data_IF_610639515409
#
_entry.id   IF_610639515409
#
_cell.length_a   1.000
_cell.length_b   1.000
_cell.length_c   1.000
_cell.angle_alpha   90.00
_cell.angle_beta   90.00
_cell.angle_gamma   90.00
#
_symmetry.space_group_name_H-M   'P 1'
#
loop_
_entity.id
_entity.type
_entity.pdbx_description
1 polymer ?
#
# COMPACT_ATOMS: atom_id res chain seq x y z
N UNK A 1 0.68 5.08 22.11
CA UNK A 1 -0.45 4.21 21.65
C UNK A 1 0.01 3.36 20.02
N UNK A 2 0.13 2.09 20.39
CA UNK A 2 0.74 1.25 19.39
C UNK A 2 -0.90 1.05 18.45
N UNK A 3 -0.89 1.96 17.47
CA UNK A 3 -1.99 1.91 16.36
C UNK A 3 -1.86 0.61 15.67
N UNK A 4 -2.83 -0.48 15.65
CA UNK A 4 -3.23 -1.95 14.93
C UNK A 4 -2.66 -1.12 13.63
N UNK A 5 -2.06 -2.06 12.92
CA UNK A 5 -1.56 -2.06 11.19
C UNK A 5 -2.85 -2.13 10.95
N UNK A 6 -3.13 -1.46 9.71
CA UNK A 6 -4.38 -1.55 9.02
C UNK A 6 -4.60 -3.07 8.21
N UNK A 7 -5.95 -3.03 8.33
CA UNK A 7 -5.98 -4.77 7.26
C UNK A 7 -5.29 -4.50 5.95
N UNK A 8 -5.07 -3.40 5.50
CA UNK A 8 -3.95 -3.18 4.04
C UNK A 8 -3.12 -3.33 3.81
N UNK A 9 -2.59 -2.46 5.29
CA UNK A 9 -0.79 -2.98 5.50
C UNK A 9 -0.18 -4.28 5.47
N UNK A 10 -1.09 -5.04 6.25
CA UNK A 10 -0.76 -6.24 6.87
C UNK A 10 -0.59 -7.19 5.34
N UNK A 11 -2.08 -7.56 4.46
CA UNK A 11 -2.12 -7.77 3.56
C UNK A 11 -1.09 -7.32 2.33
N UNK A 12 -0.29 -6.14 2.39
CA UNK A 12 0.81 -5.96 1.60
C UNK A 12 2.17 -6.50 1.83
N UNK A 13 2.16 -6.71 3.40
CA UNK A 13 3.34 -6.91 3.56
C UNK A 13 3.23 -8.80 3.65
N UNK A 14 1.99 -9.70 3.65
CA UNK A 14 2.12 -10.84 3.37
C UNK A 14 1.76 -11.23 2.13
N UNK A 15 1.59 -9.79 0.82
CA UNK A 15 1.93 -10.32 -0.30
C UNK A 15 3.53 -9.53 -0.81
N UNK A 16 4.29 -9.26 -0.38
CA UNK A 16 5.65 -8.58 -0.24
C UNK A 16 6.72 -10.23 -0.25
N UNK A 17 5.95 -10.78 1.08
CA UNK A 17 6.86 -11.70 1.76
C UNK A 17 6.56 -13.30 0.64
N UNK A 18 5.49 -13.06 0.15
CA UNK A 18 5.24 -14.12 -1.33
C UNK A 18 5.87 -13.93 -2.36
N UNK A 19 6.55 -12.34 -2.85
CA UNK A 19 6.88 -12.21 -4.04
C UNK A 19 8.16 -12.37 -4.26
N UNK A 20 8.40 -13.81 -4.88
CA UNK A 20 9.61 -14.27 -5.32
C UNK A 20 10.80 -13.66 -5.99
N UNK A 21 9.52 -13.25 -6.82
CA UNK A 21 10.53 -12.35 -8.07
C UNK A 21 11.26 -11.24 -7.66
N UNK A 22 11.22 -10.49 -6.52
CA UNK A 22 11.76 -9.48 -6.49
C UNK A 22 13.07 -9.68 -5.42
N UNK A 23 14.29 -8.97 -5.54
CA UNK A 23 15.49 -8.90 -4.66
C UNK A 23 15.08 -8.40 -3.26
N UNK A 24 15.75 -9.03 -2.52
CA UNK A 24 16.01 -9.00 -0.62
C UNK A 24 16.14 -7.60 -0.53
N UNK A 25 16.84 -6.84 -1.46
CA UNK A 25 16.69 -5.39 -1.23
C UNK A 25 15.67 -5.03 -1.66
N UNK A 26 14.83 -4.87 -2.58
CA UNK A 26 14.20 -4.20 -3.02
C UNK A 26 13.11 -4.64 -2.02
N UNK A 27 12.62 -5.88 -1.29
CA UNK A 27 11.40 -6.52 -0.69
C UNK A 27 12.18 -5.61 0.90
N UNK A 28 13.63 -5.32 1.05
CA UNK A 28 13.30 -4.29 2.72
C UNK A 28 13.29 -3.09 2.22
N UNK A 29 13.43 -2.34 1.26
CA UNK A 29 13.60 -1.14 0.88
C UNK A 29 11.79 -0.64 0.80
N UNK A 30 10.72 -1.57 0.38
CA UNK A 30 9.19 -1.66 0.14
C UNK A 30 8.84 -1.89 2.14
N UNK A 31 9.29 -2.95 2.44
CA UNK A 31 8.93 -2.92 3.78
C UNK A 31 9.30 -1.70 4.69
N UNK A 32 10.39 -1.31 4.57
CA UNK A 32 10.37 0.29 5.72
C UNK A 32 9.74 1.12 5.45
N UNK A 33 9.65 1.26 4.00
CA UNK A 33 8.29 1.95 3.16
C UNK A 33 7.10 2.04 3.90
N UNK A 34 6.49 0.64 4.11
CA UNK A 34 5.41 0.59 4.00
C UNK A 34 4.70 0.30 5.86
N UNK A 35 6.16 0.22 6.69
CA UNK A 35 5.90 0.29 8.09
C UNK A 35 5.81 1.42 8.79
N UNK A 36 7.05 2.31 7.67
CA UNK A 36 7.49 3.92 8.79
C UNK A 36 6.13 4.89 7.92
N UNK A 37 5.65 4.30 6.89
CA UNK A 37 5.03 5.90 6.41
C UNK A 37 3.58 5.79 5.79
N UNK A 38 2.96 4.35 6.18
CA UNK A 38 1.63 4.15 5.54
C UNK A 38 1.01 2.96 6.82
N UNK A 39 0.31 3.42 7.50
CA UNK A 39 -1.09 2.99 8.56
C UNK A 39 -2.53 3.15 7.85
N UNK A 40 -1.89 2.46 6.53
CA UNK A 40 -3.43 2.46 5.26
C UNK A 40 -4.77 2.99 5.76
N UNK A 41 -5.12 2.98 7.29
CA UNK A 41 -6.39 3.65 7.73
C UNK A 41 -6.53 4.64 7.10
N UNK A 42 -5.99 5.32 6.29
CA UNK A 42 -6.02 6.96 5.91
C UNK A 42 -6.24 6.60 4.20
N UNK A 43 -6.33 5.83 3.58
CA UNK A 43 -6.84 5.41 2.01
C UNK A 43 -8.38 5.46 2.32
N UNK A 44 -8.98 4.61 3.23
CA UNK A 44 -10.23 4.27 3.18
C UNK A 44 -11.18 5.31 3.02
N UNK A 45 -11.93 5.21 1.62
CA UNK A 45 -12.98 5.92 1.67
C UNK A 45 -14.11 5.64 2.36
N UNK A 46 -15.68 6.37 2.50
CA UNK A 46 -16.16 6.47 3.20
C UNK A 46 -16.84 4.96 2.80
N UNK A 47 -16.67 4.15 1.93
CA UNK A 47 -17.55 3.45 1.32
C UNK A 47 -17.33 1.82 1.13
N UNK A 48 -16.35 1.55 2.28
CA UNK A 48 -16.01 0.52 3.12
C UNK A 48 -14.36 0.05 2.12
N UNK A 49 -13.73 0.69 1.13
CA UNK A 49 -12.79 0.92 1.43
C UNK A 49 -12.46 0.19 -0.13
N UNK A 50 -13.70 0.30 -1.15
CA UNK A 50 -13.57 0.11 -2.71
C UNK A 50 -13.02 0.97 -3.32
N UNK A 51 -13.38 2.51 -2.81
CA UNK A 51 -12.16 3.75 -3.31
C UNK A 51 -11.54 3.78 -2.93
N UNK A 52 -10.24 4.28 -3.03
CA UNK A 52 -8.67 4.22 -2.76
C UNK A 52 -8.61 5.56 -2.97
N UNK A 53 -8.32 6.17 -1.64
CA UNK A 53 -7.97 7.88 -1.96
C UNK A 53 -6.39 7.55 -1.51
N UNK A 54 -5.23 7.61 -2.43
CA UNK A 54 -4.07 8.04 -2.23
C UNK A 54 -4.09 9.70 -1.95
N UNK A 55 -2.57 9.55 -1.24
CA UNK A 55 -2.24 11.10 -0.65
C UNK A 55 -2.20 12.12 -2.01
N UNK A 56 -1.84 12.88 -2.06
CA UNK A 56 -1.21 14.08 -2.81
C UNK A 56 -0.05 13.91 -3.32
N UNK A 57 0.74 13.42 -2.38
CA UNK A 57 2.11 13.50 -2.02
C UNK A 57 2.74 12.42 -2.65
N UNK A 58 1.81 11.32 -3.14
CA UNK A 58 2.36 10.05 -3.40
C UNK A 58 3.02 9.68 -5.06
N UNK A 59 4.08 9.41 -5.07
CA UNK A 59 4.72 9.14 -6.56
C UNK A 59 3.98 8.01 -7.09
N UNK A 60 3.97 7.94 -8.45
CA UNK A 60 3.26 6.99 -9.26
C UNK A 60 4.24 5.65 -9.47
N UNK A 61 5.46 5.80 -9.27
CA UNK A 61 6.39 4.57 -8.84
C UNK A 61 5.98 3.75 -7.55
N UNK A 62 5.81 4.65 -6.34
CA UNK A 62 5.18 3.67 -5.07
C UNK A 62 3.63 3.37 -5.35
N UNK A 63 2.95 4.36 -6.18
CA UNK A 63 1.62 3.72 -6.26
C UNK A 63 1.51 2.17 -7.33
N UNK A 64 2.30 2.20 -8.19
CA UNK A 64 2.24 0.89 -8.60
C UNK A 64 3.05 0.10 -8.18
N UNK A 65 3.80 -0.33 -7.01
CA UNK A 65 4.29 -1.20 -6.85
C UNK A 65 3.05 -1.25 -5.36
N UNK A 66 2.03 -0.67 -4.75
CA UNK A 66 1.29 -1.12 -3.55
C UNK A 66 -0.20 -2.37 -4.72
N UNK A 67 -0.20 -1.55 -5.43
CA UNK A 67 -0.78 -1.92 -7.06
C UNK A 67 -0.82 -4.02 -7.11
N UNK A 68 0.93 -3.60 -7.60
CA UNK A 68 1.28 -4.98 -7.53
C UNK A 68 1.15 -5.68 -6.24
N UNK A 69 1.27 -5.39 -5.66
CA UNK A 69 1.13 -5.99 -4.31
C UNK A 69 0.09 -6.50 -3.58
N UNK A 70 -1.07 -5.55 -4.14
CA UNK A 70 -2.57 -5.58 -3.68
C UNK A 70 -2.83 -6.63 -4.74
N UNK A 71 -2.21 -6.53 -5.79
CA UNK A 71 -2.67 -7.64 -6.95
C UNK A 71 -1.78 -9.19 -6.54
N UNK A 72 -0.93 -9.72 -6.35
CA UNK A 72 -0.40 -10.46 -5.67
C UNK A 72 -1.15 -10.72 -4.66
N UNK A 73 -1.52 -10.50 -3.65
CA UNK A 73 -2.31 -10.47 -2.73
C UNK A 73 -3.84 -11.24 -2.79
N UNK A 74 -3.93 -10.70 -3.79
CA UNK A 74 -6.14 -11.40 -4.07
C UNK A 74 -5.01 -12.78 -4.99
N UNK A 75 -4.18 -13.15 -5.48
CA UNK A 75 -3.62 -14.48 -6.03
C UNK A 75 -3.65 -15.59 -5.04
N UNK A 76 -3.39 -15.17 -3.88
CA UNK A 76 -2.90 -15.74 -2.86
C UNK A 76 -3.76 -16.08 -1.58
N UNK A 77 -4.80 -15.05 -1.79
CA UNK A 77 -6.45 -15.53 -0.95
C UNK A 77 -7.48 -16.03 -1.81
N UNK A 78 -7.09 -16.14 -3.17
CA UNK A 78 -8.29 -16.56 -4.56
C UNK A 78 -9.41 -17.46 -3.76
N UNK A 79 -9.51 -18.04 -2.75
CA UNK A 79 -10.05 -18.82 -1.81
C UNK A 79 -10.61 -18.37 -0.81
N UNK A 80 -10.47 -17.40 -0.08
CA UNK A 80 -10.71 -17.12 1.16
C UNK A 80 -12.19 -15.89 1.22
N UNK A 81 -12.51 -14.90 0.33
CA UNK A 81 -13.34 -13.89 0.23
C UNK A 81 -13.75 -13.15 -1.11
N UNK A 82 -15.07 -13.43 -1.19
CA UNK A 82 -16.02 -12.76 -2.61
C UNK A 82 -15.27 -11.04 -2.09
N UNK A 83 -15.59 -10.54 -1.28
CA UNK A 83 -15.11 -9.24 -1.13
C UNK A 83 -13.61 -8.82 -1.21
N UNK A 84 -13.10 -9.74 -1.10
CA UNK A 84 -11.62 -9.35 -1.27
C UNK A 84 -11.41 -8.94 -2.99
N UNK A 85 -12.12 -10.03 -4.10
CA UNK A 85 -11.94 -9.99 -5.22
C UNK A 85 -12.85 -8.69 -5.69
N UNK A 86 -13.62 -7.77 -5.18
CA UNK A 86 -14.15 -6.79 -5.65
C UNK A 86 -12.75 -5.67 -6.05
N UNK A 87 -13.45 -5.56 -7.23
CA UNK A 87 -12.28 -4.21 -7.95
C UNK A 87 -12.38 -3.20 -7.14
N UNK A 88 -11.15 -2.43 -6.68
CA UNK A 88 -11.27 -1.87 -6.35
C UNK A 88 -10.85 -0.60 -7.34
N UNK A 89 -11.50 0.88 -7.19
CA UNK A 89 -11.75 1.64 -7.99
C UNK A 89 -11.06 3.24 -7.39
N UNK A 90 -10.18 3.91 -8.09
CA UNK A 90 -9.11 5.44 -7.71
C UNK A 90 -9.89 6.06 -7.61
N UNK A 91 -9.95 6.68 -6.36
CA UNK A 91 -10.60 7.74 -5.81
C UNK A 91 -10.04 9.50 -6.26
N UNK A 92 -10.19 10.80 -6.04
CA UNK A 92 -9.21 11.32 -5.52
C UNK A 92 -8.46 11.88 -4.60
N UNK A 93 -7.21 11.90 -5.23
CA UNK A 93 -6.15 12.18 -4.33
C UNK A 93 -6.76 13.09 -3.12
N UNK A 94 -6.04 13.04 -2.19
CA UNK A 94 -6.35 13.26 -0.67
C UNK A 94 -5.26 14.30 -0.42
N UNK A 95 -5.22 15.80 -0.03
CA UNK A 95 -4.54 16.59 -0.23
C UNK A 95 -4.47 16.04 1.38
N UNK A 96 -2.68 15.59 1.98
CA UNK A 96 -2.16 15.33 3.23
C UNK A 96 -0.55 15.80 2.87
N UNK A 97 -0.04 16.56 4.42
CA UNK A 97 0.89 16.91 4.41
C UNK A 97 2.60 15.64 4.08
N UNK A 98 3.19 16.11 2.96
CA UNK A 98 3.97 15.38 2.83
C UNK A 98 5.05 14.77 3.68
N UNK A 99 5.41 13.32 4.08
CA UNK A 99 5.73 12.87 5.42
C UNK A 99 6.98 13.19 5.32
N UNK A 100 7.80 13.22 6.41
CA UNK A 100 8.94 13.30 7.02
C UNK A 100 9.90 11.86 6.54
N UNK A 101 10.52 11.26 5.25
CA UNK A 101 10.84 10.10 4.90
C UNK A 101 12.39 10.60 4.54
N UNK A 102 13.45 9.55 5.44
CA UNK A 102 14.95 9.68 5.11
C UNK A 102 15.00 9.68 3.25
N UNK A 103 16.70 9.88 3.07
CA UNK A 103 16.61 10.10 1.79
C UNK A 103 16.23 8.65 0.60
N UNK A 104 16.53 7.78 1.54
CA UNK A 104 16.65 6.54 0.86
C UNK A 104 14.89 5.74 0.21
N UNK A 105 13.97 7.03 1.02
CA UNK A 105 12.62 6.45 1.30
C UNK A 105 12.34 7.96 0.22
N UNK A 106 12.65 8.86 -0.58
CA UNK A 106 12.41 9.78 -1.08
C UNK A 106 11.72 9.68 -2.78
N UNK A 107 12.05 8.47 -2.92
CA UNK A 107 10.93 7.38 -4.17
C UNK A 107 9.91 7.37 -4.22
N UNK A 108 9.26 7.57 -3.03
CA UNK A 108 7.97 7.82 -2.16
C UNK A 108 6.91 8.44 -3.01
N UNK A 109 7.83 10.01 -3.12
CA UNK A 109 7.51 11.56 -2.88
C UNK A 109 7.26 11.64 -4.28
N UNK A 110 6.12 12.20 -4.72
CA UNK A 110 6.02 12.81 -5.99
C UNK A 110 6.83 13.95 -5.91
N UNK A 111 7.88 14.00 -7.06
CA UNK A 111 8.47 15.19 -7.61
C UNK A 111 8.24 16.39 -7.86
#
# INVERSE_FOLDING_TARGET
MYKRPSSKSKRRLTALDNKETWSLEKKAKVRKVLDKVYKSSDEEGADGGLVSQPPSWESDTFQKVKEILDSKYLDICSTRSKRLLLKRTRGVKKNKDTPDVPEDSKWIIQA
#
